data_IF_390031902453
#
_entry.id   IF_390031902453
#
_cell.length_a   1.000
_cell.length_b   1.000
_cell.length_c   1.000
_cell.angle_alpha   90.00
_cell.angle_beta   90.00
_cell.angle_gamma   90.00
#
_symmetry.space_group_name_H-M   'P 1'
#
loop_
_entity.id
_entity.type
_entity.pdbx_description
1 polymer ?
#
# COMPACT_ATOMS: atom_id res chain seq x y z
N UNK A 1 19.24 -7.29 -2.02
CA UNK A 1 18.10 -7.74 -2.63
C UNK A 1 17.74 -9.12 -2.54
N UNK A 2 16.98 -9.58 -2.77
CA UNK A 2 16.28 -10.86 -2.36
C UNK A 2 15.20 -10.86 -2.59
N UNK A 3 15.02 -12.40 -3.75
CA UNK A 3 13.57 -12.73 -4.53
C UNK A 3 12.94 -14.08 -3.45
N UNK A 4 11.89 -13.93 -3.43
CA UNK A 4 11.01 -14.99 -3.13
C UNK A 4 10.02 -15.82 -3.95
N UNK A 5 10.16 -17.07 -3.90
CA UNK A 5 9.22 -18.22 -5.28
C UNK A 5 8.17 -18.36 -4.52
N UNK A 6 7.28 -19.23 -4.73
CA UNK A 6 6.37 -19.97 -4.06
C UNK A 6 5.62 -19.53 -3.04
N UNK A 7 5.50 -18.07 -2.68
CA UNK A 7 4.78 -17.79 -1.82
C UNK A 7 2.95 -17.39 -2.50
N UNK A 8 2.22 -17.65 -1.72
CA UNK A 8 0.83 -18.29 -2.14
C UNK A 8 -0.03 -16.93 -1.34
N UNK A 9 -1.25 -16.61 -1.93
CA UNK A 9 -2.05 -15.95 -1.09
C UNK A 9 -3.62 -17.30 -1.33
N UNK A 10 -3.31 -17.88 0.28
CA UNK A 10 -3.80 -18.80 0.25
C UNK A 10 -5.04 -19.05 0.97
N UNK A 11 -5.77 -17.46 0.88
CA UNK A 11 -7.16 -17.06 1.39
C UNK A 11 -8.05 -17.48 0.62
N UNK A 12 -9.13 -18.04 1.76
CA UNK A 12 -10.27 -18.94 0.97
C UNK A 12 -11.58 -17.78 1.46
N UNK A 13 -12.76 -17.91 1.36
CA UNK A 13 -13.74 -17.20 1.34
C UNK A 13 -14.32 -16.75 -0.14
N UNK A 14 -15.24 -15.48 -0.22
CA UNK A 14 -16.07 -14.71 -0.98
C UNK A 14 -15.22 -14.09 -1.86
N UNK A 15 -15.79 -13.22 -3.18
CA UNK A 15 -14.42 -12.96 -3.95
C UNK A 15 -14.26 -13.46 -4.94
N UNK A 16 -13.91 -12.71 -6.25
CA UNK A 16 -13.26 -13.55 -6.96
C UNK A 16 -11.90 -13.59 -6.81
N UNK A 17 -11.19 -13.63 -7.62
CA UNK A 17 -9.62 -13.94 -7.55
C UNK A 17 -8.49 -12.45 -7.66
N UNK A 18 -9.36 -11.56 -8.31
CA UNK A 18 -8.79 -9.96 -8.25
C UNK A 18 -9.01 -9.61 -7.02
N UNK A 19 -10.33 -9.50 -6.48
CA UNK A 19 -10.79 -9.37 -4.90
C UNK A 19 -10.09 -10.00 -4.08
N UNK A 20 -9.48 -11.09 -4.02
CA UNK A 20 -8.89 -12.19 -2.80
C UNK A 20 -7.50 -10.98 -3.11
N UNK A 21 -6.81 -11.22 -4.37
CA UNK A 21 -5.66 -11.19 -4.99
C UNK A 21 -5.08 -9.74 -4.42
N UNK A 22 -6.14 -7.95 -4.19
CA UNK A 22 -5.69 -7.13 -3.93
C UNK A 22 -6.11 -6.69 -2.27
N UNK A 23 -7.60 -7.08 -1.98
CA UNK A 23 -7.74 -6.84 -0.58
C UNK A 23 -7.36 -8.20 0.52
N UNK A 24 -6.36 -9.07 0.06
CA UNK A 24 -6.22 -10.35 0.75
C UNK A 24 -4.69 -10.23 1.09
N UNK A 25 -4.08 -9.63 0.08
CA UNK A 25 -2.48 -9.14 0.09
C UNK A 25 -2.05 -8.53 1.06
N UNK A 26 -2.06 -7.31 1.46
CA UNK A 26 -1.75 -7.08 2.59
C UNK A 26 -2.65 -7.22 4.08
N UNK A 27 -3.79 -7.85 3.73
CA UNK A 27 -4.37 -7.86 5.31
C UNK A 27 -4.36 -9.90 5.32
N UNK A 28 -3.83 -10.24 4.34
CA UNK A 28 -3.61 -12.01 4.58
C UNK A 28 -4.91 -12.78 4.91
N UNK A 29 -6.12 -12.16 5.14
CA UNK A 29 -6.90 -12.64 5.61
C UNK A 29 -8.56 -12.86 5.01
N UNK A 30 -9.14 -13.40 4.67
CA UNK A 30 -10.68 -13.42 3.88
C UNK A 30 -11.72 -12.37 4.04
N UNK A 31 -11.91 -12.04 2.66
CA UNK A 31 -13.19 -10.72 2.83
C UNK A 31 -14.04 -11.02 3.64
N UNK A 32 -15.08 -10.56 3.92
CA UNK A 32 -16.23 -10.40 4.96
C UNK A 32 -17.38 -10.42 4.08
N UNK A 33 -18.51 -11.42 4.09
CA UNK A 33 -19.77 -11.01 3.60
C UNK A 33 -20.28 -10.01 3.13
N UNK A 34 -20.67 -10.11 1.70
CA UNK A 34 -21.25 -8.58 0.74
C UNK A 34 -21.62 -8.72 0.31
N UNK A 35 -22.45 -7.44 -0.54
CA UNK A 35 -22.98 -7.86 -1.78
C UNK A 35 -21.88 -6.87 -2.92
N UNK A 36 -21.04 -6.22 -3.13
CA UNK A 36 -19.88 -5.58 -3.83
C UNK A 36 -20.13 -7.12 -5.07
N UNK A 37 -20.33 -6.89 -6.33
CA UNK A 37 -20.09 -7.61 -6.89
C UNK A 37 -18.89 -7.65 -8.03
N UNK A 38 -18.27 -8.96 -7.80
CA UNK A 38 -17.00 -9.82 -8.38
C UNK A 38 -17.09 -9.97 -10.07
N UNK A 39 -16.04 -10.65 -9.89
CA UNK A 39 -15.94 -11.27 -11.42
C UNK A 39 -16.67 -12.48 -11.35
N UNK A 40 -17.74 -12.97 -12.47
CA UNK A 40 -18.31 -14.32 -12.26
C UNK A 40 -19.35 -14.39 -11.22
N UNK A 41 -19.65 -13.56 -11.19
CA UNK A 41 -21.06 -13.44 -10.26
C UNK A 41 -20.71 -13.55 -8.55
N UNK A 42 -19.20 -13.54 -8.16
CA UNK A 42 -18.67 -13.97 -6.88
C UNK A 42 -18.82 -12.43 -6.08
N UNK A 43 -20.01 -12.14 -4.97
CA UNK A 43 -20.19 -11.31 -4.63
C UNK A 43 -18.90 -11.61 -3.26
N UNK A 44 -18.71 -9.81 -2.95
CA UNK A 44 -17.98 -10.14 -1.26
C UNK A 44 -17.89 -8.66 -0.81
N UNK A 45 -17.59 -8.63 0.50
CA UNK A 45 -17.48 -7.55 1.69
C UNK A 45 -15.51 -6.88 1.44
N UNK A 46 -15.84 -6.02 2.05
CA UNK A 46 -14.26 -5.43 2.25
C UNK A 46 -13.66 -6.56 3.37
N UNK A 47 -11.99 -6.55 3.50
CA UNK A 47 -11.26 -7.30 4.03
C UNK A 47 -11.67 -7.42 5.37
N UNK A 48 -11.53 -8.58 5.91
CA UNK A 48 -11.83 -8.89 7.58
C UNK A 48 -10.61 -8.48 8.97
N UNK A 49 -9.48 -7.96 8.55
CA UNK A 49 -8.19 -7.84 9.03
C UNK A 49 -7.92 -6.50 8.59
N UNK A 50 -6.65 -5.89 9.58
CA UNK A 50 -6.10 -5.12 9.69
C UNK A 50 -4.88 -5.25 8.15
N UNK A 51 -4.37 -4.36 7.35
CA UNK A 51 -3.44 -4.70 6.75
C UNK A 51 -1.91 -4.19 6.86
N UNK A 52 -1.01 -5.46 6.98
CA UNK A 52 0.62 -5.64 8.03
C UNK A 52 0.96 -3.58 7.95
N UNK A 53 0.67 -3.28 7.19
CA UNK A 53 1.33 -1.70 6.73
C UNK A 53 1.05 -0.73 7.98
N UNK A 54 -0.79 -1.17 7.68
CA UNK A 54 -1.27 -0.41 9.46
C UNK A 54 -0.89 -1.23 10.48
N UNK A 55 -0.85 -2.76 10.38
CA UNK A 55 -0.58 -3.08 11.69
C UNK A 55 0.68 -2.92 12.34
N UNK A 56 1.89 -2.85 11.49
CA UNK A 56 3.05 -1.94 12.03
C UNK A 56 3.42 -0.70 12.28
N UNK A 57 2.42 0.40 11.31
CA UNK A 57 1.90 1.47 11.69
C UNK A 57 1.60 1.95 13.19
N UNK A 58 0.51 0.98 13.71
CA UNK A 58 -0.26 1.37 14.94
C UNK A 58 1.39 0.96 15.88
N UNK A 59 1.85 -0.51 16.06
CA UNK A 59 2.49 -0.51 16.86
C UNK A 59 3.70 0.34 17.16
N UNK A 60 4.32 0.89 15.81
CA UNK A 60 5.44 2.27 16.14
C UNK A 60 4.70 3.07 17.18
N UNK A 61 3.41 3.48 16.49
CA UNK A 61 2.80 4.92 16.74
C UNK A 61 3.17 5.14 18.23
N UNK A 62 1.99 3.43 18.57
CA UNK A 62 1.69 3.12 20.55
C UNK A 62 3.19 3.70 20.98
N UNK A 63 4.57 4.00 20.61
CA UNK A 63 5.72 4.41 21.11
C UNK A 63 5.94 5.65 21.16
N UNK A 64 6.63 6.48 21.62
CA UNK A 64 6.97 8.12 22.08
C UNK A 64 8.23 7.96 20.97
N UNK A 65 9.12 7.11 20.67
CA UNK A 65 10.60 6.96 20.29
C UNK A 65 10.67 6.66 18.78
N UNK A 66 9.52 6.05 18.44
CA UNK A 66 9.30 5.58 17.06
C UNK A 66 8.09 5.91 16.59
N UNK A 67 7.41 7.02 16.88
CA UNK A 67 5.82 7.50 16.64
C UNK A 67 6.17 8.80 15.59
N UNK A 68 5.73 9.15 14.78
CA UNK A 68 5.68 9.81 13.42
C UNK A 68 4.91 10.79 12.87
N UNK A 69 4.87 12.16 12.38
CA UNK A 69 3.64 12.25 12.03
C UNK A 69 2.72 12.30 11.69
N UNK A 70 2.58 11.27 10.77
CA UNK A 70 1.62 9.75 9.78
C UNK A 70 2.15 9.08 10.14
N UNK A 71 1.55 7.97 10.96
CA UNK A 71 1.40 6.59 11.00
C UNK A 71 1.82 6.02 9.80
N UNK A 72 1.19 6.21 8.55
CA UNK A 72 2.02 5.33 7.64
C UNK A 72 1.33 6.20 5.89
N UNK A 73 1.66 6.37 5.13
CA UNK A 73 1.66 7.07 3.75
C UNK A 73 0.86 5.87 2.97
N UNK A 74 -0.04 6.02 2.39
CA UNK A 74 -0.52 5.33 1.29
C UNK A 74 -0.84 6.13 0.22
N UNK A 75 0.32 5.59 -0.80
CA UNK A 75 0.17 6.62 -1.94
C UNK A 75 0.01 5.53 -3.22
N UNK A 76 -0.75 6.24 -4.27
CA UNK A 76 -0.67 5.62 -5.43
C UNK A 76 -0.62 6.09 -6.70
N UNK A 77 -0.54 5.35 -8.01
CA UNK A 77 -0.29 6.04 -9.25
C UNK A 77 -1.78 5.32 -10.19
N UNK A 78 -1.99 5.79 -10.72
CA UNK A 78 -3.20 5.98 -11.40
C UNK A 78 -4.30 4.68 -11.07
N UNK A 79 -4.80 4.91 -9.68
CA UNK A 79 -5.73 4.74 -9.00
C UNK A 79 -6.63 4.57 -9.06
N UNK A 80 -7.82 4.43 -9.69
CA UNK A 80 -8.99 4.87 -9.96
C UNK A 80 -9.53 5.04 -8.70
N UNK A 81 -10.37 6.14 -8.80
CA UNK A 81 -11.23 7.19 -7.60
C UNK A 81 -12.69 6.09 -7.62
N UNK A 82 -12.77 4.99 -7.05
CA UNK A 82 -14.03 3.98 -7.35
C UNK A 82 -13.41 3.26 -5.33
N UNK A 83 -14.26 2.73 -5.03
CA UNK A 83 -13.96 2.04 -3.52
C UNK A 83 -14.67 0.68 -3.74
N UNK A 84 -13.91 -0.26 -4.20
CA UNK A 84 -14.17 -1.65 -3.86
C UNK A 84 -13.37 -2.64 -3.84
N UNK A 85 -12.88 -4.07 -3.71
CA UNK A 85 -12.12 -4.44 -3.25
C UNK A 85 -11.08 -5.18 -4.16
N UNK A 86 -11.35 -4.35 -5.46
CA UNK A 86 -10.21 -4.24 -6.68
C UNK A 86 -9.40 -3.33 -6.81
N UNK A 87 -9.30 -2.03 -5.97
CA UNK A 87 -8.93 -1.04 -6.01
C UNK A 87 -8.11 -0.50 -4.60
N UNK A 88 -8.61 -1.92 -3.23
CA UNK A 88 -8.13 -1.14 -1.70
C UNK A 88 -6.78 -2.58 -1.80
N UNK A 89 -6.12 -1.60 -1.17
CA UNK A 89 -4.83 -3.64 -0.98
C UNK A 89 -4.81 -3.18 1.16
N UNK A 90 -5.08 -1.69 0.92
CA UNK A 90 -4.66 -1.28 2.33
C UNK A 90 -6.12 -1.13 3.79
N UNK A 91 -5.67 -2.08 4.70
CA UNK A 91 -6.89 -1.21 5.40
C UNK A 91 -6.78 -1.22 6.82
N UNK A 92 -7.18 -0.10 7.25
CA UNK A 92 -6.74 0.07 9.12
C UNK A 92 -7.65 -0.72 9.95
N UNK A 93 -8.42 -1.58 9.61
CA UNK A 93 -8.94 -2.67 10.40
C UNK A 93 -9.79 -3.52 9.44
N UNK A 94 -10.92 -4.06 10.16
CA UNK A 94 -11.96 -4.63 10.02
C UNK A 94 -12.67 -4.10 9.40
N UNK A 95 -13.36 -4.23 7.78
CA UNK A 95 -14.16 -3.16 6.85
C UNK A 95 -13.66 -2.20 6.57
N UNK A 96 -12.66 -1.64 7.17
CA UNK A 96 -11.92 -0.15 7.28
C UNK A 96 -10.43 -0.07 5.76
N UNK A 97 -11.47 -0.34 4.41
CA UNK A 97 -10.31 0.25 3.42
C UNK A 97 -9.51 1.72 3.79
N UNK A 98 -9.19 1.59 3.22
CA UNK A 98 -7.68 2.87 3.39
C UNK A 98 -7.82 3.25 1.60
N UNK A 99 -8.13 4.17 1.07
CA UNK A 99 -7.65 4.94 -0.59
C UNK A 99 -6.28 5.19 -0.43
N UNK A 100 -5.69 4.79 -1.53
CA UNK A 100 -4.19 5.38 -1.50
C UNK A 100 -4.36 7.06 -2.23
N UNK A 101 -3.46 8.36 -1.56
CA UNK A 101 -2.95 8.73 -2.83
C UNK A 101 -2.78 9.04 -3.98
N UNK A 102 -3.25 9.41 -5.43
CA UNK A 102 -2.83 9.00 -6.45
C UNK A 102 -2.33 10.28 -6.95
N UNK A 103 -2.78 11.52 -6.48
CA UNK A 103 -2.42 12.59 -6.79
C UNK A 103 -1.52 13.17 -6.29
N UNK A 104 -0.17 13.53 -6.93
CA UNK A 104 0.97 13.95 -5.91
C UNK A 104 1.15 15.41 -5.15
N UNK A 105 0.26 16.21 -6.20
CA UNK A 105 -0.21 17.69 -5.32
C UNK A 105 -0.93 17.87 -4.48
N UNK A 106 -2.20 16.83 -3.98
CA UNK A 106 -2.40 16.94 -3.36
C UNK A 106 -1.56 15.98 -1.73
N UNK A 107 -0.75 15.32 -1.82
CA UNK A 107 -0.29 14.18 -1.18
C UNK A 107 1.31 15.24 -0.71
N UNK A 108 1.72 16.49 -1.46
CA UNK A 108 2.42 17.49 -1.77
C UNK A 108 2.18 18.68 0.09
N UNK A 109 0.28 18.75 -0.33
CA UNK A 109 -0.32 19.67 0.25
C UNK A 109 -0.52 19.06 1.62
N UNK A 110 -0.65 17.83 1.64
CA UNK A 110 -0.96 16.92 2.92
C UNK A 110 0.60 17.29 3.63
N UNK A 111 1.59 16.74 2.98
CA UNK A 111 3.10 16.87 4.07
C UNK A 111 3.52 18.04 4.10
N UNK A 112 3.27 19.09 3.28
CA UNK A 112 4.33 20.66 3.54
C UNK A 112 3.33 21.81 3.74
N UNK A 113 2.15 21.29 3.06
CA UNK A 113 1.00 22.39 3.03
C UNK A 113 0.85 23.54 4.97
N UNK A 114 0.94 24.46 4.65
CA UNK A 114 0.52 24.84 5.68
C UNK A 114 -0.25 25.15 6.18
N UNK A 115 -1.08 24.73 6.79
CA UNK A 115 -2.95 24.83 7.50
C UNK A 115 -3.17 26.25 7.87
N UNK A 116 -3.01 27.09 7.08
CA UNK A 116 -3.69 28.37 7.14
C UNK A 116 -4.83 28.65 8.16
N UNK A 117 -5.70 27.45 8.02
CA UNK A 117 -7.00 27.94 9.00
C UNK A 117 -7.06 26.57 9.51
N UNK A 118 -6.22 26.44 11.12
CA UNK A 118 -5.89 25.34 12.32
C UNK A 118 -7.43 25.45 12.75
N UNK A 119 -7.84 26.82 13.09
CA UNK A 119 -9.01 26.57 13.91
C UNK A 119 -10.21 26.46 13.26
N UNK A 120 -10.28 27.06 11.82
CA UNK A 120 -11.50 26.76 11.14
C UNK A 120 -11.85 25.17 10.81
N UNK A 121 -10.89 24.11 10.52
CA UNK A 121 -10.73 23.38 10.17
C UNK A 121 -11.02 22.00 11.40
N UNK A 122 -10.54 22.68 12.96
CA UNK A 122 -10.44 22.17 13.89
C UNK A 122 -12.11 22.99 14.38
N UNK A 123 -12.39 23.41 14.01
CA UNK A 123 -14.37 23.62 14.35
C UNK A 123 -15.26 22.87 13.49
N UNK A 124 -14.51 22.59 12.30
CA UNK A 124 -15.61 22.12 11.20
C UNK A 124 -15.43 20.28 11.75
N UNK A 125 -14.50 19.83 12.15
CA UNK A 125 -14.11 18.32 12.65
C UNK A 125 -14.66 18.29 13.78
N UNK A 126 -14.73 19.07 14.79
CA UNK A 126 -15.69 19.41 15.80
C UNK A 126 -17.16 19.28 15.47
N UNK A 127 -17.71 20.21 14.68
CA UNK A 127 -18.66 19.93 13.76
C UNK A 127 -19.39 18.80 13.40
N UNK A 128 -18.36 18.11 12.76
CA UNK A 128 -18.50 16.66 12.04
C UNK A 128 -19.15 15.56 12.93
N UNK A 129 -17.64 15.53 14.04
CA UNK A 129 -17.65 14.97 15.47
C UNK A 129 -19.11 14.72 15.75
N UNK A 130 -19.48 15.69 16.27
CA UNK A 130 -20.93 16.21 16.95
C UNK A 130 -22.09 15.58 15.97
N UNK A 131 -22.48 16.02 14.48
CA UNK A 131 -22.78 15.70 13.96
C UNK A 131 -23.11 13.88 13.57
N UNK A 132 -21.71 13.11 13.65
CA UNK A 132 -21.55 11.58 13.57
C UNK A 132 -22.11 11.20 14.72
N UNK A 133 -22.05 11.78 15.86
CA UNK A 133 -22.92 10.99 17.90
C UNK A 133 -24.13 11.21 17.44
N UNK A 134 -24.90 11.80 16.80
CA UNK A 134 -26.16 12.18 16.71
C UNK A 134 -27.16 11.31 15.68
N UNK A 135 -26.03 11.24 14.71
CA UNK A 135 -26.55 10.29 13.77
C UNK A 135 -26.49 8.73 14.26
N UNK A 136 -24.99 8.47 14.86
CA UNK A 136 -25.06 6.85 15.33
C UNK A 136 -26.09 6.81 16.24
N UNK A 137 -27.05 7.82 17.23
CA UNK A 137 -27.72 7.59 17.93
C UNK A 137 -29.37 6.95 17.77
N UNK A 138 -29.33 7.27 16.38
CA UNK A 138 -30.64 6.84 15.54
C UNK A 138 -30.46 6.19 14.59
N UNK A 139 -29.21 4.94 14.36
CA UNK A 139 -29.12 4.08 13.20
C UNK A 139 -29.17 2.43 13.81
N UNK A 140 -29.06 1.59 12.80
CA UNK A 140 -28.83 0.20 13.69
C UNK A 140 -27.29 0.12 13.91
N UNK A 141 -27.27 -0.94 14.46
CA UNK A 141 -26.00 -1.27 15.20
C UNK A 141 -24.65 -1.70 13.92
N UNK A 142 -24.79 -1.90 13.18
CA UNK A 142 -23.62 -2.32 11.75
C UNK A 142 -23.81 -1.00 11.69
N UNK A 143 -24.37 0.05 11.29
CA UNK A 143 -24.45 1.80 10.69
C UNK A 143 -24.17 2.42 11.90
N UNK A 144 -24.28 1.98 12.62
CA UNK A 144 -23.11 2.39 14.44
C UNK A 144 -22.03 2.37 13.64
N UNK A 145 -21.30 1.17 13.56
CA UNK A 145 -20.09 0.71 13.71
C UNK A 145 -19.57 1.40 12.53
N UNK A 146 -19.99 1.91 11.44
CA UNK A 146 -19.41 1.97 10.43
C UNK A 146 -19.04 3.90 10.42
N UNK A 147 -20.29 4.29 11.32
CA UNK A 147 -19.81 5.80 11.97
C UNK A 147 -19.04 5.97 13.04
N UNK A 148 -18.70 4.94 13.98
CA UNK A 148 -17.69 4.99 14.66
C UNK A 148 -16.41 5.02 14.14
N UNK A 149 -16.33 3.98 12.71
CA UNK A 149 -14.69 4.34 12.55
C UNK A 149 -14.61 5.45 11.56
N UNK A 150 -15.49 6.08 11.08
CA UNK A 150 -15.86 7.60 10.28
C UNK A 150 -15.10 8.51 11.31
N UNK A 151 -15.94 8.49 12.65
CA UNK A 151 -15.45 9.51 14.14
C UNK A 151 -13.69 8.99 14.24
N UNK A 152 -13.67 7.91 13.71
CA UNK A 152 -12.11 7.54 14.43
C UNK A 152 -11.17 8.37 13.44
N UNK A 153 -11.38 7.77 12.02
CA UNK A 153 -10.51 8.97 11.09
C UNK A 153 -10.48 10.28 11.13
N UNK A 154 -11.74 10.96 11.30
CA UNK A 154 -12.07 12.05 11.64
C UNK A 154 -11.08 12.61 12.80
N UNK A 155 -10.76 11.83 13.88
CA UNK A 155 -9.89 12.18 14.85
C UNK A 155 -8.50 12.06 14.87
N UNK A 156 -8.18 10.97 13.86
CA UNK A 156 -6.46 10.89 13.41
C UNK A 156 -6.36 11.78 12.46
N UNK A 157 -7.17 12.25 11.60
CA UNK A 157 -7.00 13.18 11.04
C UNK A 157 -6.91 14.74 11.65
N UNK A 158 -7.43 14.88 13.06
CA UNK A 158 -7.25 16.24 13.34
C UNK A 158 -5.68 15.97 14.72
N UNK A 159 -5.42 14.83 14.98
CA UNK A 159 -4.34 15.03 15.51
C UNK A 159 -2.77 14.75 14.43
N UNK A 160 -2.89 14.70 13.19
CA UNK A 160 -2.26 14.92 12.19
C UNK A 160 -2.55 16.31 12.01
N UNK A 161 -3.37 17.03 11.63
CA UNK A 161 -3.35 18.19 11.64
C UNK A 161 -2.88 19.35 12.82
N UNK A 162 -2.82 18.61 13.90
CA UNK A 162 -2.44 19.12 15.49
C UNK A 162 -0.68 19.18 15.29
N UNK A 163 -0.31 18.28 14.94
CA UNK A 163 1.39 17.50 14.94
C UNK A 163 1.65 18.58 13.64
N UNK A 164 1.37 19.24 12.77
CA UNK A 164 1.37 19.40 11.76
C UNK A 164 1.85 20.91 11.60
N UNK A 165 3.24 20.98 11.58
CA UNK A 165 3.63 22.81 11.42
C UNK A 165 5.03 22.70 12.10
N UNK A 166 4.98 22.11 13.36
CA UNK A 166 6.37 22.63 14.36
C UNK A 166 7.68 21.96 14.30
N UNK A 167 7.92 21.08 13.11
CA UNK A 167 8.87 20.47 12.99
C UNK A 167 10.17 21.35 11.65
N UNK A 168 11.23 21.66 12.14
CA UNK A 168 12.40 22.00 11.56
C UNK A 168 12.45 20.85 10.24
N UNK A 169 12.40 21.45 8.86
CA UNK A 169 12.31 20.02 8.18
C UNK A 169 14.12 19.96 7.87
N UNK A 170 14.11 19.01 7.75
CA UNK A 170 15.62 18.26 7.13
C UNK A 170 16.01 18.74 6.04
N UNK A 171 15.13 17.93 5.28
CA UNK A 171 15.45 18.37 3.84
C UNK A 171 14.44 18.83 3.29
N UNK A 172 15.06 20.05 2.18
CA UNK A 172 13.51 20.89 1.32
C UNK A 172 12.83 19.96 0.74
N UNK A 173 11.28 20.61 0.76
CA UNK A 173 10.39 19.89 -0.29
C UNK A 173 11.03 19.42 -1.53
N UNK A 174 10.41 18.55 -2.45
CA UNK A 174 11.16 18.09 -3.73
C UNK A 174 10.50 19.39 -4.26
N UNK A 175 10.79 19.91 -5.97
CA UNK A 175 10.24 20.57 -6.55
C UNK A 175 9.57 19.34 -7.53
N UNK A 176 7.59 19.67 -7.29
CA UNK A 176 6.78 19.06 -8.36
C UNK A 176 7.10 19.95 -9.55
N UNK A 177 7.05 19.24 -10.77
CA UNK A 177 6.45 19.49 -12.12
C UNK A 177 4.90 20.16 -12.46
N UNK A 178 4.40 21.76 -12.67
CA UNK A 178 3.31 22.04 -12.03
C UNK A 178 2.71 21.77 -14.02
N UNK A 179 1.35 20.98 -13.75
CA UNK A 179 0.45 21.06 -14.50
C UNK A 179 0.42 19.36 -14.94
N UNK A 180 1.05 18.27 -14.95
CA UNK A 180 1.23 17.16 -14.87
C UNK A 180 -0.49 16.64 -14.89
N UNK A 181 -0.67 15.93 -15.81
CA UNK A 181 -2.13 15.28 -16.28
C UNK A 181 -1.71 14.14 -15.20
N UNK A 182 -3.07 13.58 -14.48
CA UNK A 182 -3.36 12.54 -13.29
C UNK A 182 -3.83 11.88 -14.61
N UNK A 183 -4.02 11.61 -15.78
CA UNK A 183 -4.85 10.64 -16.84
C UNK A 183 -3.28 9.51 -16.95
N UNK A 184 -3.76 8.95 -17.71
CA UNK A 184 -3.11 7.81 -18.16
C UNK A 184 -1.33 8.26 -18.24
N UNK A 185 -1.28 9.25 -19.34
CA UNK A 185 -0.16 10.00 -20.04
C UNK A 185 0.41 10.02 -18.84
N UNK A 186 0.11 10.75 -17.91
CA UNK A 186 0.87 11.18 -16.75
C UNK A 186 1.83 10.00 -16.13
N UNK A 187 1.21 8.83 -16.15
CA UNK A 187 2.02 7.84 -15.04
C UNK A 187 3.02 7.79 -15.27
N UNK A 188 4.17 8.12 -15.94
CA UNK A 188 5.08 7.86 -15.54
C UNK A 188 5.77 9.06 -14.88
N UNK A 189 5.31 10.35 -14.89
CA UNK A 189 5.91 11.15 -14.11
C UNK A 189 5.17 11.47 -12.91
N UNK A 190 4.06 11.03 -12.42
CA UNK A 190 3.38 10.84 -11.28
C UNK A 190 4.05 9.75 -10.42
N UNK A 191 4.95 8.79 -11.46
CA UNK A 191 5.86 7.64 -10.49
C UNK A 191 6.72 8.64 -9.72
N UNK A 192 7.48 9.29 -11.00
CA UNK A 192 8.51 9.97 -10.33
C UNK A 192 8.56 11.00 -8.91
N UNK A 193 7.12 12.11 -9.28
CA UNK A 193 6.94 12.72 -8.03
C UNK A 193 6.37 12.10 -6.98
N UNK A 194 5.43 11.09 -6.98
CA UNK A 194 5.24 9.95 -5.69
C UNK A 194 6.46 9.76 -5.25
N UNK A 195 7.46 9.25 -5.42
CA UNK A 195 8.74 8.41 -5.42
C UNK A 195 9.19 9.17 -4.85
N UNK A 196 9.74 10.87 -5.01
CA UNK A 196 10.42 11.65 -4.69
C UNK A 196 9.87 12.42 -3.53
N UNK A 197 8.57 12.47 -3.63
CA UNK A 197 7.49 12.71 -2.16
C UNK A 197 7.70 11.67 -1.28
N UNK A 198 7.71 10.40 -1.23
CA UNK A 198 7.86 9.39 -0.60
C UNK A 198 9.40 9.53 0.23
N UNK A 199 10.56 9.59 -0.38
CA UNK A 199 12.38 10.04 0.09
C UNK A 199 12.40 10.88 0.86
N UNK A 200 11.57 12.18 0.82
CA UNK A 200 12.06 13.57 1.26
C UNK A 200 10.88 13.09 2.77
N UNK A 201 9.99 12.71 2.45
CA UNK A 201 8.76 12.09 3.78
C UNK A 201 9.65 11.29 4.84
N UNK A 202 10.16 10.41 4.15
CA UNK A 202 11.36 9.58 5.06
C UNK A 202 12.30 10.27 5.87
N UNK A 203 13.09 11.11 4.78
CA UNK A 203 14.34 11.57 4.92
C UNK A 203 13.93 12.78 6.42
N UNK A 204 12.38 13.35 6.19
CA UNK A 204 12.23 13.96 6.99
C UNK A 204 11.42 13.70 8.57
N UNK A 205 11.95 12.28 8.36
CA UNK A 205 11.08 11.48 9.47
C UNK A 205 9.36 12.23 9.87
N UNK A 206 8.58 12.02 8.43
CA UNK A 206 7.44 11.94 8.49
C UNK A 206 6.08 11.10 8.28
N UNK A 207 7.09 9.64 8.34
CA UNK A 207 6.20 8.48 8.25
C UNK A 207 8.07 7.43 8.49
N UNK A 208 7.82 6.47 8.89
CA UNK A 208 8.22 5.04 8.86
C UNK A 208 8.07 3.96 7.71
N UNK A 209 6.30 3.98 7.90
CA UNK A 209 5.65 3.20 6.88
C UNK A 209 5.05 3.49 5.79
N UNK A 210 5.19 3.10 4.31
CA UNK A 210 4.11 3.42 3.54
C UNK A 210 4.23 2.73 2.78
N UNK A 211 2.77 2.48 1.50
CA UNK A 211 2.69 1.69 0.57
C UNK A 211 2.64 2.70 -0.84
N UNK A 212 2.74 1.98 -1.73
CA UNK A 212 2.49 2.89 -3.28
C UNK A 212 2.02 1.49 -4.01
N UNK A 213 0.57 1.83 -4.28
CA UNK A 213 -0.17 0.71 -5.73
C UNK A 213 0.23 1.86 -6.80
N UNK A 214 0.39 1.28 -7.44
CA UNK A 214 0.03 1.17 -9.22
C UNK A 214 -1.21 0.55 -9.68
N UNK A 215 -2.11 1.30 -10.02
CA UNK A 215 -3.13 1.17 -10.75
C UNK A 215 -4.09 -0.14 -10.01
N UNK A 216 -5.06 -0.89 -10.56
CA UNK A 216 -5.71 -1.50 -9.69
C UNK A 216 -5.54 -3.15 -10.16
N UNK A 217 -6.49 -4.05 -9.37
CA UNK A 217 -6.79 -5.32 -9.61
C UNK A 217 -7.11 -5.59 -11.81
N UNK A 218 -8.04 -4.89 -12.05
CA UNK A 218 -7.94 -4.98 -13.38
C UNK A 218 -8.05 -3.71 -14.12
N UNK A 219 -6.27 -3.49 -13.78
CA UNK A 219 -6.13 -1.78 -14.77
C UNK A 219 -6.08 -1.98 -15.65
N UNK A 220 -6.91 -0.99 -16.04
CA UNK A 220 -6.71 -0.58 -17.51
C UNK A 220 -5.77 0.42 -18.33
N UNK A 221 -4.52 0.63 -17.65
CA UNK A 221 -3.65 1.72 -17.93
C UNK A 221 -3.05 1.09 -19.08
N UNK A 222 -2.71 2.11 -19.93
CA UNK A 222 -2.65 1.66 -21.52
C UNK A 222 -1.07 2.53 -21.50
N UNK A 223 0.21 2.17 -21.77
CA UNK A 223 1.73 2.24 -21.58
C UNK A 223 1.84 2.50 -22.61
N UNK A 224 1.71 3.67 -23.11
CA UNK A 224 1.74 4.71 -24.44
C UNK A 224 3.08 5.35 -24.88
N UNK A 225 3.68 5.62 -23.55
CA UNK A 225 5.21 5.43 -23.61
C UNK A 225 5.82 4.76 -23.72
N UNK A 226 5.68 3.15 -23.81
CA UNK A 226 6.32 2.27 -24.73
C UNK A 226 5.78 1.59 -25.76
N UNK A 227 5.01 2.67 -26.82
CA UNK A 227 4.37 2.07 -27.82
C UNK A 227 3.33 0.62 -27.73
N UNK A 228 3.06 1.27 -26.31
CA UNK A 228 2.07 0.01 -26.34
C UNK A 228 0.31 0.58 -25.82
N UNK A 229 -0.58 0.27 -27.21
CA UNK A 229 -2.21 0.66 -27.17
C UNK A 229 -2.98 -0.38 -26.80
N UNK A 230 -3.12 -0.98 -26.45
CA UNK A 230 -3.75 -2.20 -25.36
C UNK A 230 -3.31 -1.70 -24.07
N UNK A 231 -4.77 -1.82 -23.11
CA UNK A 231 -4.71 -2.03 -21.83
C UNK A 231 -3.92 -2.90 -21.10
N UNK A 232 -3.47 -3.19 -19.82
CA UNK A 232 -2.84 -3.88 -19.56
C UNK A 232 -3.40 -5.12 -19.29
N UNK A 233 -4.82 -4.81 -18.37
CA UNK A 233 -5.83 -6.22 -18.05
C UNK A 233 -6.03 -6.84 -19.35
N UNK A 234 -6.18 -6.51 -20.66
CA UNK A 234 -6.55 -7.36 -21.63
C UNK A 234 -5.19 -7.99 -22.28
N UNK A 235 -4.07 -7.66 -22.30
CA UNK A 235 -2.81 -7.71 -22.46
C UNK A 235 -2.74 -9.29 -21.76
N UNK A 236 -2.42 -8.93 -20.51
CA UNK A 236 -2.90 -10.30 -19.33
C UNK A 236 -3.38 -11.71 -19.71
N UNK A 237 -4.43 -11.38 -20.21
CA UNK A 237 -5.32 -12.28 -20.42
C UNK A 237 -5.16 -13.33 -21.64
N UNK A 238 -4.52 -12.58 -22.69
CA UNK A 238 -3.83 -13.56 -23.52
C UNK A 238 -3.61 -14.66 -23.69
N UNK A 239 -3.23 -15.75 -24.33
CA UNK A 239 -2.77 -17.34 -23.71
C UNK A 239 -1.60 -17.20 -24.41
N UNK A 240 -1.02 -18.13 -23.62
CA UNK A 240 0.42 -18.15 -23.22
C UNK A 240 1.62 -17.98 -24.44
N UNK A 241 0.59 -18.56 -26.04
CA UNK A 241 1.69 -18.51 -27.37
C UNK A 241 1.75 -17.14 -27.91
N UNK A 242 1.02 -16.45 -27.42
CA UNK A 242 0.70 -14.97 -27.90
C UNK A 242 2.17 -14.46 -27.59
N UNK A 243 3.16 -14.41 -28.26
CA UNK A 243 4.23 -13.87 -27.79
C UNK A 243 4.11 -12.16 -28.56
N UNK A 244 3.61 -11.73 -28.89
CA UNK A 244 3.03 -10.36 -29.16
C UNK A 244 2.80 -9.61 -27.82
N UNK A 245 1.79 -10.68 -27.49
CA UNK A 245 1.35 -10.00 -25.61
C UNK A 245 2.42 -10.31 -25.03
N UNK A 246 3.36 -11.55 -25.11
CA UNK A 246 3.89 -11.82 -23.93
C UNK A 246 5.43 -10.88 -24.19
N UNK A 247 5.64 -10.00 -25.41
CA UNK A 247 6.97 -9.49 -25.17
C UNK A 247 5.99 -7.91 -25.01
N UNK A 248 4.97 -7.27 -24.96
CA UNK A 248 4.65 -6.37 -24.72
C UNK A 248 4.70 -6.49 -23.27
N UNK A 249 3.85 -7.49 -22.27
CA UNK A 249 3.76 -7.32 -20.97
C UNK A 249 5.73 -7.57 -20.30
N UNK A 250 6.41 -7.93 -21.00
CA UNK A 250 7.74 -7.96 -20.81
C UNK A 250 8.37 -6.28 -20.97
N UNK A 251 8.07 -6.13 -21.48
CA UNK A 251 7.94 -4.22 -21.41
C UNK A 251 7.56 -3.49 -20.59
N UNK A 252 6.41 -3.82 -19.94
CA UNK A 252 5.54 -3.30 -19.18
C UNK A 252 6.21 -3.57 -18.09
N UNK A 253 6.62 -4.73 -17.50
CA UNK A 253 6.92 -5.31 -16.24
C UNK A 253 8.46 -4.44 -16.07
N UNK A 254 9.14 -4.53 -17.58
CA UNK A 254 10.78 -3.99 -17.47
C UNK A 254 9.86 -2.53 -16.77
N UNK A 255 9.05 -1.76 -17.84
CA UNK A 255 9.20 -0.41 -16.91
C UNK A 255 8.89 -0.23 -15.47
N UNK A 256 8.12 -1.23 -15.10
CA UNK A 256 7.80 -1.17 -13.40
C UNK A 256 8.79 -1.32 -12.30
N UNK A 257 9.57 -2.57 -13.07
CA UNK A 257 10.95 -2.67 -12.14
C UNK A 257 11.46 -1.11 -12.55
N UNK A 258 11.60 -0.81 -13.53
CA UNK A 258 12.41 0.70 -13.38
C UNK A 258 11.71 1.61 -12.98
N UNK A 259 10.93 1.76 -12.34
CA UNK A 259 10.06 2.55 -11.74
C UNK A 259 10.37 1.95 -9.68
N UNK A 260 10.77 0.90 -9.43
CA UNK A 260 11.18 0.42 -8.37
C UNK A 260 12.53 0.83 -7.73
N UNK A 261 13.42 0.39 -9.23
CA UNK A 261 14.80 0.86 -9.22
C UNK A 261 15.21 2.18 -9.03
N UNK A 262 14.46 3.16 -9.67
CA UNK A 262 14.01 4.49 -9.43
C UNK A 262 14.10 5.20 -7.97
N UNK A 263 12.77 4.58 -7.15
CA UNK A 263 12.95 4.72 -6.00
C UNK A 263 14.02 4.20 -4.79
N UNK A 264 14.17 3.18 -5.26
CA UNK A 264 16.13 2.43 -4.85
C UNK A 264 17.18 3.23 -5.01
N UNK A 265 17.38 3.60 -6.45
CA UNK A 265 18.40 4.98 -6.40
C UNK A 265 18.10 6.48 -5.33
N UNK A 266 17.09 6.73 -5.79
CA UNK A 266 16.63 7.56 -4.37
C UNK A 266 17.18 7.50 -3.11
N UNK A 267 16.62 6.69 -3.05
CA UNK A 267 16.81 5.61 -1.22
C UNK A 267 18.61 6.00 -0.98
N UNK A 268 19.12 5.08 -2.38
CA UNK A 268 20.75 4.83 -2.08
C UNK A 268 21.41 6.24 -2.21
N UNK A 269 21.15 7.43 -2.82
CA UNK A 269 22.10 8.60 -3.26
C UNK A 269 21.42 9.69 -1.96
N UNK A 270 20.47 9.21 -1.27
CA UNK A 270 20.06 10.17 0.05
C UNK A 270 20.66 9.84 1.30
N UNK A 271 21.57 10.38 2.13
CA UNK A 271 22.13 10.03 2.92
C UNK A 271 21.23 9.79 4.57
N UNK A 272 21.69 8.96 4.79
CA UNK A 272 20.58 8.27 6.22
C UNK A 272 20.31 9.79 7.70
N UNK A 273 19.38 10.59 7.63
CA UNK A 273 19.46 11.36 8.47
C UNK A 273 19.67 11.04 9.98
N UNK A 274 20.88 12.00 10.29
CA UNK A 274 21.43 11.76 11.55
C UNK A 274 22.13 10.15 12.18
N UNK A 275 22.01 9.46 10.68
CA UNK A 275 22.88 8.12 10.97
C UNK A 275 24.07 8.01 10.03
N UNK A 276 24.58 6.82 9.68
CA UNK A 276 25.13 6.38 8.83
C UNK A 276 24.56 5.81 7.51
N UNK A 277 25.31 6.10 6.51
CA UNK A 277 25.18 5.34 4.90
C UNK A 277 23.79 6.19 4.36
N UNK A 278 23.32 5.61 3.72
CA UNK A 278 22.14 6.03 2.74
C UNK A 278 20.63 5.60 3.54
N UNK A 279 19.53 5.87 3.08
CA UNK A 279 18.29 5.65 3.71
C UNK A 279 18.06 4.26 3.14
N UNK A 280 18.92 4.31 1.95
CA UNK A 280 18.65 2.57 1.22
C UNK A 280 19.11 1.21 2.02
N UNK A 281 20.23 1.48 3.55
CA UNK A 281 20.74 0.74 4.26
C UNK A 281 19.58 0.77 5.47
N UNK A 282 18.39 1.72 5.56
CA UNK A 282 18.00 1.98 6.73
C UNK A 282 16.54 1.52 6.45
N UNK A 283 16.21 1.43 4.91
CA UNK A 283 15.02 1.11 4.17
C UNK A 283 14.73 -0.11 3.22
N UNK A 284 13.93 -1.09 3.71
CA UNK A 284 13.12 -2.36 3.09
C UNK A 284 12.31 -1.95 1.93
N UNK A 285 12.39 -1.85 0.47
CA UNK A 285 11.31 -1.89 -0.34
C UNK A 285 11.07 -3.34 -0.65
N UNK A 286 9.63 -3.86 -0.34
CA UNK A 286 8.81 -5.00 -0.89
C UNK A 286 8.08 -4.52 -1.81
N UNK A 287 8.70 -5.05 -3.20
CA UNK A 287 7.78 -5.38 -4.61
C UNK A 287 7.11 -6.35 -4.73
N UNK A 288 5.99 -6.46 -5.04
CA UNK A 288 4.64 -7.41 -4.87
C UNK A 288 3.97 -7.27 -5.97
N UNK A 289 3.08 -8.56 -6.82
CA UNK A 289 1.71 -8.17 -7.04
C UNK A 289 0.52 -8.94 -6.89
N UNK A 290 -0.57 -8.92 -6.91
CA UNK A 290 -1.58 -9.53 -6.25
C UNK A 290 -1.99 -10.43 -6.99
N UNK A 291 -1.54 -10.98 -8.48
CA UNK A 291 -1.64 -12.46 -8.72
C UNK A 291 -0.42 -13.03 -9.53
N UNK A 292 -0.25 -14.36 -9.21
CA UNK A 292 0.83 -14.90 -9.81
C UNK A 292 0.86 -14.99 -11.41
N UNK A 293 -0.11 -15.48 -11.99
CA UNK A 293 -0.59 -14.93 -13.16
C UNK A 293 -1.74 -14.59 -13.83
N UNK A 294 -2.00 -13.73 -14.73
CA UNK A 294 -3.11 -12.91 -15.32
C UNK A 294 -4.27 -13.72 -15.85
N UNK A 295 -3.67 -14.55 -16.51
CA UNK A 295 -5.02 -14.98 -17.51
C UNK A 295 -5.70 -16.44 -16.90
N UNK A 296 -4.99 -16.71 -15.87
CA UNK A 296 -5.38 -18.01 -14.73
C UNK A 296 -5.93 -17.08 -13.53
N UNK A 297 -6.26 -15.98 -13.38
CA UNK A 297 -5.91 -15.65 -11.80
C UNK A 297 -6.02 -16.33 -10.94
N UNK A 298 -4.39 -16.76 -10.84
CA UNK A 298 -3.89 -17.60 -9.79
C UNK A 298 -3.30 -16.86 -8.51
N UNK A 299 -3.65 -17.33 -7.10
CA UNK A 299 -2.73 -16.23 -6.33
C UNK A 299 -1.62 -17.56 -5.82
N UNK A 300 -1.18 -18.71 -6.51
CA UNK A 300 -0.11 -19.14 -6.25
C UNK A 300 1.25 -18.31 -7.02
N UNK A 301 2.25 -18.71 -6.33
CA UNK A 301 3.19 -18.19 -6.73
C UNK A 301 3.54 -16.83 -6.93
N UNK A 302 2.81 -15.77 -5.90
CA UNK A 302 3.09 -14.56 -6.27
C UNK A 302 4.06 -13.76 -6.41
N UNK A 303 5.06 -13.28 -7.25
CA UNK A 303 6.15 -12.69 -7.28
C UNK A 303 6.72 -11.56 -5.97
N UNK A 304 7.69 -11.85 -4.82
CA UNK A 304 7.91 -10.95 -4.03
C UNK A 304 9.56 -10.74 -4.46
N UNK A 305 9.70 -9.13 -4.39
CA UNK A 305 11.24 -9.11 -4.41
C UNK A 305 11.17 -7.71 -2.97
N UNK A 306 12.59 -8.30 -2.27
CA UNK A 306 13.09 -7.20 -1.40
C UNK A 306 14.21 -6.80 -1.62
N UNK A 307 14.33 -5.35 -1.21
CA UNK A 307 15.73 -4.27 -1.77
C UNK A 307 16.18 -3.29 -0.59
N UNK A 308 16.92 -3.61 -0.10
CA UNK A 308 17.45 -2.59 0.64
C UNK A 308 17.73 -3.48 1.78
N UNK A 309 17.92 -2.58 3.35
CA UNK A 309 18.96 -3.05 4.50
C UNK A 309 18.05 -3.48 5.76
N UNK A 310 17.24 -2.16 5.36
CA UNK A 310 16.56 -1.89 7.05
C UNK A 310 15.87 -2.80 8.16
N UNK A 311 15.61 -4.13 7.41
CA UNK A 311 14.77 -5.36 8.36
C UNK A 311 15.69 -6.36 8.78
N UNK A 312 17.24 -6.24 8.34
CA UNK A 312 18.52 -7.20 8.28
C UNK A 312 18.40 -8.71 7.69
N UNK A 313 17.66 -8.33 6.85
CA UNK A 313 17.09 -9.88 5.70
C UNK A 313 18.52 -9.79 5.02
N UNK A 314 19.11 -11.54 4.92
CA UNK A 314 19.87 -11.78 3.93
C UNK A 314 20.06 -11.24 2.94
N UNK A 315 20.94 -9.90 2.24
CA UNK A 315 20.69 -10.07 0.80
C UNK A 315 21.56 -11.01 -0.16
N UNK A 316 21.33 -10.79 -1.61
CA UNK A 316 22.06 -11.06 -2.82
C UNK A 316 21.27 -13.08 -2.51
N UNK A 317 20.08 -13.09 -1.88
CA UNK A 317 19.87 -14.68 -1.86
C UNK A 317 18.35 -14.96 -2.59
N UNK A 318 17.96 -15.90 -3.37
CA UNK A 318 17.00 -16.46 -3.84
C UNK A 318 16.51 -17.30 -3.18
N UNK A 319 14.96 -17.64 -2.43
CA UNK A 319 14.58 -18.15 -2.02
C UNK A 319 13.14 -19.22 -2.82
N UNK A 320 13.05 -20.30 -2.67
CA UNK A 320 12.39 -21.03 -3.09
C UNK A 320 11.93 -21.75 -2.30
N UNK A 321 10.25 -21.54 -2.00
CA UNK A 321 8.87 -22.10 -1.08
C UNK A 321 8.07 -23.22 -2.15
N UNK A 322 7.72 -24.37 -0.83
CA UNK A 322 6.95 -25.15 -1.75
C UNK A 322 5.45 -24.79 -1.42
N UNK A 323 5.24 -23.19 -1.98
CA UNK A 323 3.71 -22.84 -2.07
C UNK A 323 3.19 -22.91 -0.65
N UNK A 324 3.55 -21.91 0.36
CA UNK A 324 3.87 -21.73 1.62
C UNK A 324 2.60 -20.30 1.44
N UNK A 325 2.02 -20.32 2.39
CA UNK A 325 1.01 -19.05 2.80
C UNK A 325 2.05 -17.61 2.55
N UNK A 326 1.73 -16.20 2.30
CA UNK A 326 2.41 -15.51 2.03
C UNK A 326 2.05 -14.44 3.36
N UNK A 327 1.18 -14.91 4.03
CA UNK A 327 1.17 -14.83 5.76
C UNK A 327 2.53 -14.68 6.92
N UNK A 328 3.41 -15.95 6.42
CA UNK A 328 4.44 -16.14 6.95
C UNK A 328 5.44 -15.00 6.81
N UNK A 329 5.69 -14.22 5.41
CA UNK A 329 6.23 -13.26 5.26
C UNK A 329 6.05 -12.05 6.06
N UNK A 330 4.80 -12.08 5.99
CA UNK A 330 4.08 -10.64 7.17
C UNK A 330 4.44 -10.84 8.41
N UNK A 331 4.13 -12.00 8.50
CA UNK A 331 4.58 -12.53 10.31
C UNK A 331 5.96 -12.05 10.35
N UNK A 332 7.19 -12.26 9.29
CA UNK A 332 8.59 -12.01 9.82
C UNK A 332 8.66 -10.37 9.65
N UNK A 333 8.17 -9.86 8.88
CA UNK A 333 7.99 -8.40 8.37
C UNK A 333 7.56 -7.70 10.45
N UNK A 334 7.14 -8.40 10.23
CA UNK A 334 6.25 -7.39 11.94
C UNK A 334 7.49 -7.92 13.07
N UNK A 335 7.95 -8.97 12.97
CA UNK A 335 8.72 -9.50 13.96
C UNK A 335 10.41 -8.67 13.63
N UNK A 336 10.65 -8.19 12.73
CA UNK A 336 11.87 -7.39 12.26
C UNK A 336 11.02 -6.14 13.10
N UNK A 337 10.86 -5.34 13.34
CA UNK A 337 10.30 -4.25 13.77
C UNK A 337 9.98 -4.40 15.13
N UNK A 338 10.39 -5.53 15.77
CA UNK A 338 9.82 -6.13 17.51
C UNK A 338 8.62 -6.32 17.52
N UNK A 339 7.67 -5.85 16.46
CA UNK A 339 6.84 -6.73 16.95
C UNK A 339 6.49 -8.16 16.78
N UNK A 340 6.73 -9.01 18.17
CA UNK A 340 5.99 -10.42 17.88
C UNK A 340 4.91 -10.93 18.14
N UNK A 341 3.98 -10.59 17.23
CA UNK A 341 3.09 -11.30 17.63
C UNK A 341 2.50 -12.52 16.60
N UNK A 342 1.93 -13.63 17.81
CA UNK A 342 2.00 -14.81 17.36
C UNK A 342 1.32 -15.38 15.64
N UNK A 343 0.41 -14.32 14.78
CA UNK A 343 0.20 -14.67 13.70
C UNK A 343 -0.01 -13.32 13.06
N UNK A 344 -0.43 -13.41 11.83
CA UNK A 344 -0.95 -12.41 11.20
C UNK A 344 -1.95 -12.95 10.08
N UNK A 345 -3.21 -12.17 10.02
CA UNK A 345 -4.05 -12.82 9.13
C UNK A 345 -4.73 -13.72 9.64
N UNK A 346 -5.36 -14.70 8.24
CA UNK A 346 -5.62 -16.12 8.79
C UNK A 346 -5.04 -16.84 9.47
N UNK A 347 -5.36 -17.04 11.08
CA UNK A 347 -4.07 -17.96 12.10
C UNK A 347 -3.93 -19.19 11.81
N UNK A 348 -4.60 -19.77 10.87
CA UNK A 348 -4.19 -21.08 9.95
C UNK A 348 -3.14 -20.77 9.21
N UNK A 349 -3.24 -19.90 8.69
CA UNK A 349 -2.08 -20.16 7.47
C UNK A 349 -0.95 -19.58 8.00
N UNK A 350 -0.57 -19.00 9.37
CA UNK A 350 0.75 -18.95 10.18
C UNK A 350 0.87 -20.16 11.00
N UNK A 351 0.74 -21.04 11.17
CA UNK A 351 0.94 -22.28 12.24
C UNK A 351 2.20 -22.44 11.91
N UNK A 352 3.51 -22.54 10.83
CA UNK A 352 4.12 -23.00 10.87
C UNK A 352 5.14 -21.60 11.31
N UNK A 353 4.97 -20.76 11.71
CA UNK A 353 5.94 -19.53 12.25
C UNK A 353 6.15 -18.55 11.02
N UNK A 354 7.05 -17.33 11.15
CA UNK A 354 7.62 -16.66 10.69
C UNK A 354 8.52 -17.26 9.17
N UNK A 355 8.71 -16.68 8.20
CA UNK A 355 9.45 -17.06 7.18
C UNK A 355 11.42 -16.93 8.13
N UNK A 356 12.17 -17.46 7.92
CA UNK A 356 13.91 -17.35 8.69
C UNK A 356 13.94 -16.46 7.19
N UNK A 357 14.46 -15.26 7.00
CA UNK A 357 15.27 -14.64 6.13
C UNK A 357 16.55 -13.74 6.61
N UNK A 358 16.92 -14.20 7.36
CA UNK A 358 18.03 -13.78 8.08
C UNK A 358 19.01 -14.65 8.11
#
# INVERSE_FOLDING_TARGET
>A
MITLKGLCNKVGGDGDSHMRGMSCLLTADELLPGNIQGGGGMPAGWARNISIDQEIARFLQARPETATRFGSLEMGVAVPNRADPWTRTNYSGPNQPVAPNSDPYALFEKLYGQVKDRENLGSVLDEVTTDLKKISAQVDPAERALLEQHTTFVREMEKDLQHAGTAKLIMPPPALEPGVSLDNDGIPKISHMQSDLLVNAFANGMARIATMQYTNSVGQARMRWLDIHEDHHHLSHEPDNNTDAFEKLVKINTWLAEQVAYLARKLQSTPEPGGVGSMLDHTTIIWTNELGKGNSHTLDDIPFVLIGGGLGFKTGIAHQFPQIPHNRLWLSLAHSFGHHIPTFGHKDLCSDGALALS
#
